data_IF_256081467762
#
_entry.id   IF_256081467762
#
_cell.length_a   1.000
_cell.length_b   1.000
_cell.length_c   1.000
_cell.angle_alpha   90.00
_cell.angle_beta   90.00
_cell.angle_gamma   90.00
#
_symmetry.space_group_name_H-M   'P 1'
#
loop_
_entity.id
_entity.type
_entity.pdbx_description
1 polymer ?
#
# COMPACT_ATOMS: atom_id res chain seq x y z
N UNK A 1 -10.43 14.17 -28.64
CA UNK A 1 -9.93 13.01 -28.16
C UNK A 1 -10.08 13.93 -26.70
N UNK A 2 -11.69 13.62 -25.92
CA UNK A 2 -11.40 14.41 -24.72
C UNK A 2 -10.55 13.50 -23.51
N UNK A 3 -9.26 14.51 -22.86
CA UNK A 3 -9.17 13.73 -21.29
C UNK A 3 -9.92 13.67 -20.53
N UNK A 4 -10.45 12.19 -20.18
CA UNK A 4 -11.18 12.34 -19.25
C UNK A 4 -9.85 12.43 -18.17
N UNK A 5 -9.87 13.93 -17.86
CA UNK A 5 -9.52 14.06 -16.01
C UNK A 5 -9.87 13.11 -15.35
N UNK A 6 -9.32 11.96 -14.81
CA UNK A 6 -9.45 11.20 -13.89
C UNK A 6 -9.28 11.40 -12.37
N UNK A 7 -10.14 12.01 -11.85
CA UNK A 7 -10.18 12.79 -10.27
C UNK A 7 -9.14 11.89 -9.88
N UNK A 8 -8.26 11.85 -9.06
CA UNK A 8 -7.40 11.32 -8.43
C UNK A 8 -8.36 11.62 -6.77
N UNK A 9 -8.80 11.02 -5.58
CA UNK A 9 -8.80 10.91 -4.84
C UNK A 9 -7.85 10.41 -3.86
N UNK A 10 -7.17 10.99 -2.59
CA UNK A 10 -7.05 10.21 -1.45
C UNK A 10 -7.38 9.98 -0.35
N UNK A 11 -8.17 8.89 0.38
CA UNK A 11 -8.76 8.28 1.21
C UNK A 11 -7.76 8.30 2.02
N UNK A 12 -7.74 8.56 3.42
CA UNK A 12 -7.09 8.88 4.62
C UNK A 12 -7.47 9.18 5.47
N UNK A 13 -6.91 8.94 6.97
CA UNK A 13 -7.41 9.18 8.31
C UNK A 13 -6.35 9.79 9.38
N UNK A 14 -6.42 10.38 10.09
CA UNK A 14 -5.84 11.29 11.35
C UNK A 14 -6.56 10.93 12.50
N UNK A 15 -5.41 10.56 13.65
CA UNK A 15 -5.68 9.88 14.64
C UNK A 15 -5.58 10.94 16.04
N UNK A 16 -6.61 11.16 16.35
CA UNK A 16 -6.47 12.21 17.82
C UNK A 16 -6.47 11.28 18.92
N UNK A 17 -5.30 11.52 20.03
CA UNK A 17 -5.75 11.07 21.01
C UNK A 17 -5.39 12.02 22.52
N UNK A 18 -5.33 12.25 23.54
CA UNK A 18 -4.45 12.44 24.26
C UNK A 18 -3.29 12.10 25.44
N UNK A 19 -2.70 12.98 26.34
CA UNK A 19 -1.15 12.50 26.42
C UNK A 19 -1.44 10.88 27.09
N UNK A 20 -2.60 10.23 27.71
CA UNK A 20 -2.48 9.30 28.02
C UNK A 20 -2.99 7.72 27.51
N UNK A 21 -2.94 7.93 26.01
CA UNK A 21 -3.23 7.52 24.86
C UNK A 21 -4.95 7.14 24.93
N UNK A 22 -5.82 7.78 25.40
CA UNK A 22 -7.30 7.67 25.35
C UNK A 22 -7.59 8.63 24.41
N UNK A 23 -8.73 8.17 23.36
CA UNK A 23 -9.37 8.19 22.03
C UNK A 23 -9.71 9.89 22.50
N UNK A 24 -9.41 10.70 21.66
CA UNK A 24 -10.23 12.16 21.72
C UNK A 24 -11.58 11.98 20.83
N UNK A 25 -12.97 11.92 21.64
CA UNK A 25 -14.05 11.41 20.32
C UNK A 25 -14.73 13.13 20.53
N UNK A 26 -15.28 12.98 19.25
CA UNK A 26 -16.02 13.88 18.53
C UNK A 26 -15.39 15.11 18.79
N UNK A 27 -14.27 15.53 18.45
CA UNK A 27 -13.17 16.41 18.83
C UNK A 27 -12.83 17.04 17.10
N UNK A 28 -13.32 18.02 17.02
CA UNK A 28 -13.48 18.73 16.02
C UNK A 28 -11.82 19.03 14.88
N UNK A 29 -11.32 18.49 13.85
CA UNK A 29 -10.26 18.89 13.49
C UNK A 29 -10.42 18.99 11.61
N UNK A 30 -9.50 20.50 12.12
CA UNK A 30 -9.20 21.26 11.13
C UNK A 30 -7.55 20.69 9.65
N UNK A 31 -8.45 19.97 8.73
CA UNK A 31 -7.51 19.96 7.50
C UNK A 31 -7.00 21.24 6.68
N UNK A 32 -5.79 21.28 6.84
CA UNK A 32 -5.17 22.66 6.29
C UNK A 32 -4.16 22.45 5.41
N UNK A 33 -3.98 23.56 4.08
CA UNK A 33 -2.76 23.53 3.46
C UNK A 33 -1.55 23.81 4.32
N UNK A 34 -0.52 23.50 3.41
CA UNK A 34 0.86 23.99 3.77
C UNK A 34 0.79 25.67 4.34
N UNK A 35 0.03 25.99 3.49
CA UNK A 35 -0.17 27.84 3.25
C UNK A 35 -1.38 27.90 5.04
N UNK A 36 -2.03 26.58 5.27
CA UNK A 36 -2.71 27.02 6.54
C UNK A 36 -4.31 27.51 5.57
N UNK A 37 -4.64 27.21 5.00
CA UNK A 37 -5.58 27.08 4.36
C UNK A 37 -7.00 25.87 4.59
N UNK A 38 -7.72 26.53 5.06
CA UNK A 38 -8.83 25.52 5.84
C UNK A 38 -9.06 24.73 4.08
N UNK A 39 -8.95 23.34 4.38
CA UNK A 39 -9.67 22.55 3.52
C UNK A 39 -11.19 22.01 3.65
N UNK A 40 -10.98 21.27 4.54
CA UNK A 40 -12.26 20.60 5.26
C UNK A 40 -12.44 20.61 7.04
N UNK A 41 -13.30 20.39 7.73
CA UNK A 41 -13.48 20.30 8.95
C UNK A 41 -13.88 18.72 9.04
N UNK A 42 -13.43 18.21 10.13
CA UNK A 42 -13.86 16.62 10.62
C UNK A 42 -14.06 16.55 11.86
N UNK A 43 -14.52 15.33 12.53
CA UNK A 43 -15.09 15.13 14.16
C UNK A 43 -14.37 13.61 13.94
N UNK A 44 -13.45 13.19 15.02
CA UNK A 44 -13.73 12.42 15.10
C UNK A 44 -14.41 11.47 15.65
N UNK A 45 -14.24 10.03 15.76
CA UNK A 45 -14.96 8.83 16.19
C UNK A 45 -14.82 8.77 16.83
N UNK A 46 -15.46 7.48 17.45
CA UNK A 46 -15.35 6.82 19.16
C UNK A 46 -13.90 5.78 19.38
N UNK A 47 -12.79 5.85 18.02
CA UNK A 47 -11.81 6.02 18.64
C UNK A 47 -11.00 6.80 18.25
N UNK A 48 -11.18 8.18 17.92
CA UNK A 48 -10.28 9.33 18.04
C UNK A 48 -10.07 9.51 16.85
N UNK A 49 -10.58 8.69 15.72
CA UNK A 49 -10.08 8.82 14.31
C UNK A 49 -11.31 9.71 13.33
N UNK A 50 -10.58 10.43 12.07
CA UNK A 50 -11.16 11.42 11.73
C UNK A 50 -10.59 10.84 9.80
N UNK A 51 -11.90 10.14 9.23
CA UNK A 51 -11.64 10.02 8.37
C UNK A 51 -11.83 10.90 7.20
N UNK A 52 -11.13 10.89 5.88
CA UNK A 52 -11.29 12.13 5.07
C UNK A 52 -10.74 11.86 3.76
N UNK A 53 -11.54 12.24 2.62
CA UNK A 53 -11.78 12.07 1.27
C UNK A 53 -11.16 13.33 0.48
N UNK A 54 -9.91 13.65 0.24
CA UNK A 54 -9.31 14.78 -0.69
C UNK A 54 -8.98 14.72 -1.71
N UNK A 55 -9.80 15.38 -2.84
CA UNK A 55 -9.50 15.70 -4.20
C UNK A 55 -8.18 16.11 -4.28
N UNK A 56 -7.25 15.11 -4.84
CA UNK A 56 -5.93 15.83 -5.45
C UNK A 56 -5.38 16.47 -6.73
N UNK A 57 -6.44 16.86 -7.32
CA UNK A 57 -6.32 17.66 -8.34
C UNK A 57 -6.49 18.92 -8.47
N UNK A 58 -6.94 19.38 -7.17
CA UNK A 58 -6.85 20.89 -6.31
C UNK A 58 -5.25 21.45 -5.93
N UNK A 59 -4.42 20.28 -6.46
CA UNK A 59 -3.08 20.52 -6.03
C UNK A 59 -2.10 20.19 -6.77
N UNK A 60 -1.30 21.37 -7.97
CA UNK A 60 -0.14 21.10 -8.56
C UNK A 60 1.42 20.94 -8.00
N UNK A 61 2.24 19.51 -8.69
CA UNK A 61 2.90 19.55 -7.34
C UNK A 61 2.93 18.40 -6.18
N UNK A 62 3.96 17.48 -5.68
CA UNK A 62 4.06 17.45 -4.78
C UNK A 62 3.03 18.70 -3.10
N UNK A 63 2.80 18.12 -2.36
CA UNK A 63 2.29 19.26 -1.86
C UNK A 63 1.61 18.13 -0.16
N UNK A 64 2.00 19.13 0.82
CA UNK A 64 1.46 19.03 2.55
C UNK A 64 0.74 19.41 3.32
N UNK A 65 -0.24 18.63 3.82
CA UNK A 65 -1.97 18.83 4.40
C UNK A 65 -1.82 18.58 5.73
N UNK A 66 -1.82 19.05 6.50
CA UNK A 66 -1.55 19.53 7.71
C UNK A 66 -2.99 19.48 8.46
N UNK A 67 -3.26 18.50 9.76
CA UNK A 67 -4.33 18.69 10.59
C UNK A 67 -4.12 18.80 12.03
N UNK A 68 -4.74 20.02 12.28
CA UNK A 68 -5.01 20.63 13.67
C UNK A 68 -5.89 20.76 14.27
N UNK A 69 -6.27 20.79 15.37
CA UNK A 69 -7.42 20.81 16.40
C UNK A 69 -7.63 21.57 16.50
N UNK A 70 -7.13 23.31 16.45
CA UNK A 70 -6.72 24.42 16.89
C UNK A 70 -6.84 25.08 15.31
N UNK A 71 -8.19 25.66 14.74
CA UNK A 71 -8.12 27.03 13.85
C UNK A 71 -6.87 27.82 14.39
N UNK A 72 -5.80 27.66 12.93
CA UNK A 72 -4.73 28.79 12.87
C UNK A 72 -5.05 30.20 13.51
N UNK A 73 -4.29 31.37 14.21
CA UNK A 73 -4.17 32.33 15.20
C UNK A 73 -5.66 32.45 16.45
N UNK A 74 -5.29 31.49 16.76
CA UNK A 74 -6.30 31.73 18.70
C UNK A 74 -5.26 31.15 19.06
N UNK A 75 -4.02 32.07 19.81
CA UNK A 75 -3.38 31.62 20.91
C UNK A 75 -4.00 32.27 21.81
N UNK A 76 -4.86 31.20 22.69
CA UNK A 76 -5.32 31.61 23.99
C UNK A 76 -4.52 30.72 24.89
N UNK A 77 -3.81 31.35 25.89
CA UNK A 77 -3.11 30.93 26.96
C UNK A 77 -3.40 29.65 27.41
N UNK A 78 -5.14 29.29 27.60
CA UNK A 78 -5.98 28.52 28.58
C UNK A 78 -6.23 27.19 27.62
N UNK A 79 -5.29 26.49 26.51
CA UNK A 79 -5.66 25.50 25.74
C UNK A 79 -5.11 24.03 26.01
N UNK A 80 -5.47 23.19 25.89
CA UNK A 80 -4.58 21.97 26.44
C UNK A 80 -3.64 21.42 25.05
N UNK A 81 -2.53 21.40 25.12
CA UNK A 81 -1.23 21.12 23.35
C UNK A 81 -2.00 19.96 22.84
N UNK A 82 -2.31 20.57 21.52
CA UNK A 82 -2.67 18.97 20.41
C UNK A 82 -1.24 19.25 19.38
N UNK A 83 -0.41 18.36 19.29
CA UNK A 83 0.39 18.20 18.43
C UNK A 83 -0.27 18.58 16.31
N UNK A 84 0.52 19.59 15.77
CA UNK A 84 0.36 19.49 14.49
C UNK A 84 0.80 18.05 13.66
N UNK A 85 -0.32 17.51 12.88
CA UNK A 85 -0.08 16.30 12.21
C UNK A 85 0.47 17.11 10.80
N UNK A 86 1.45 16.59 10.08
CA UNK A 86 1.86 16.47 8.63
C UNK A 86 2.00 15.54 7.88
N UNK A 87 1.28 15.35 6.53
CA UNK A 87 1.47 14.44 5.73
C UNK A 87 2.23 15.10 4.26
N UNK A 88 3.07 14.56 3.96
CA UNK A 88 3.75 15.42 2.61
C UNK A 88 3.24 14.05 1.26
N UNK A 89 2.84 14.45 0.80
CA UNK A 89 2.28 13.81 -0.48
C UNK A 89 3.06 14.57 -1.91
N UNK A 90 4.18 13.36 -2.70
CA UNK A 90 4.70 13.90 -3.22
C UNK A 90 3.80 13.05 -4.74
N UNK A 91 3.71 13.89 -5.78
CA UNK A 91 2.80 13.64 -7.32
C UNK A 91 3.46 12.33 -7.81
N UNK A 92 3.15 11.07 -7.92
CA UNK A 92 3.56 10.16 -9.18
C UNK A 92 3.37 10.64 -10.33
N UNK A 93 4.41 10.92 -10.86
CA UNK A 93 4.18 11.09 -12.46
C UNK A 93 4.09 9.79 -12.67
N UNK A 94 2.83 9.70 -13.05
CA UNK A 94 2.57 8.63 -14.49
C UNK A 94 3.21 8.69 -15.74
N UNK A 95 4.71 8.28 -15.76
CA UNK A 95 5.41 8.11 -16.76
C UNK A 95 4.88 8.06 -18.16
N UNK A 96 4.93 8.02 -19.14
CA UNK A 96 3.96 7.42 -20.43
C UNK A 96 5.16 6.42 -20.29
N UNK A 97 4.46 5.66 -20.69
CA UNK A 97 5.10 4.04 -21.56
C UNK A 97 6.05 4.42 -22.69
N UNK A 98 6.45 5.31 -22.97
CA UNK A 98 7.06 5.76 -24.11
C UNK A 98 8.61 6.57 -23.48
N UNK A 99 8.34 7.21 -22.11
CA UNK A 99 9.65 8.01 -21.54
C UNK A 99 9.75 7.90 -19.95
N UNK A 100 9.93 6.68 -19.41
CA UNK A 100 10.52 6.22 -18.37
C UNK A 100 11.67 6.71 -18.11
N UNK A 101 12.04 7.79 -17.58
CA UNK A 101 13.08 7.98 -17.20
C UNK A 101 14.06 7.64 -15.89
N UNK A 102 13.30 6.70 -15.19
CA UNK A 102 14.13 5.93 -13.98
C UNK A 102 13.64 4.76 -14.14
N UNK A 103 14.68 3.96 -13.62
CA UNK A 103 14.33 2.69 -13.48
C UNK A 103 13.16 2.02 -12.29
N UNK A 104 12.66 1.10 -13.00
CA UNK A 104 11.67 0.68 -11.96
C UNK A 104 11.41 -1.05 -11.35
N UNK A 105 10.37 -0.97 -11.21
CA UNK A 105 10.13 -2.60 -10.60
C UNK A 105 8.55 -2.64 -10.34
N UNK A 106 7.47 -3.24 -11.20
CA UNK A 106 5.94 -3.39 -11.00
C UNK A 106 5.94 -4.32 -10.38
N UNK A 107 4.80 -4.98 -10.06
CA UNK A 107 4.05 -5.87 -9.75
C UNK A 107 2.63 -5.71 -10.46
N UNK A 108 2.58 -6.44 -11.83
CA UNK A 108 1.10 -6.68 -12.36
C UNK A 108 0.32 -8.03 -11.82
N UNK A 109 -1.04 -7.21 -10.72
CA UNK A 109 -1.44 -8.22 -9.85
C UNK A 109 -3.25 -7.50 -10.58
N UNK A 110 -4.00 -8.36 -10.66
CA UNK A 110 -5.41 -8.42 -10.60
C UNK A 110 -6.08 -7.93 -9.11
N UNK A 111 -6.63 -7.44 -8.54
CA UNK A 111 -7.21 -7.30 -7.48
C UNK A 111 -8.21 -8.13 -6.96
N UNK A 112 -8.31 -9.50 -7.32
CA UNK A 112 -9.23 -10.28 -6.72
C UNK A 112 -8.35 -11.41 -5.47
N UNK A 113 -9.08 -12.03 -4.89
CA UNK A 113 -8.24 -13.48 -3.84
C UNK A 113 -7.69 -14.39 -4.44
N UNK A 114 -7.12 -15.12 -3.78
CA UNK A 114 -6.42 -15.96 -4.30
C UNK A 114 -6.81 -17.10 -3.74
N UNK A 115 -7.09 -17.93 -4.22
CA UNK A 115 -7.79 -19.66 -3.82
C UNK A 115 -6.70 -20.25 -3.22
N UNK A 116 -7.29 -21.07 -2.24
CA UNK A 116 -5.97 -22.05 -1.55
C UNK A 116 -6.60 -23.53 -2.66
N UNK A 117 -5.18 -23.90 -2.75
CA UNK A 117 -4.98 -24.95 -3.51
C UNK A 117 -5.11 -24.75 -5.10
N UNK A 118 -5.17 -23.48 -5.52
CA UNK A 118 -4.79 -23.25 -6.36
C UNK A 118 -3.18 -22.78 -7.14
N UNK A 119 -2.85 -23.01 -8.01
CA UNK A 119 -1.68 -22.37 -8.71
C UNK A 119 -2.15 -21.07 -9.39
N UNK A 120 -1.19 -20.01 -8.32
CA UNK A 120 -1.36 -19.22 -8.89
C UNK A 120 -0.29 -18.48 -9.73
N UNK A 121 -0.48 -17.31 -11.22
CA UNK A 121 0.88 -16.90 -11.84
C UNK A 121 1.18 -15.75 -10.99
N UNK A 122 2.05 -15.22 -10.38
CA UNK A 122 2.64 -13.80 -10.07
C UNK A 122 2.98 -13.19 -11.37
N UNK A 123 3.68 -12.02 -12.05
CA UNK A 123 4.35 -11.31 -12.68
C UNK A 123 4.65 -10.32 -12.53
N UNK A 124 5.49 -10.10 -12.35
CA UNK A 124 6.69 -8.72 -12.47
C UNK A 124 7.06 -7.70 -13.77
N UNK A 125 7.18 -6.74 -13.96
CA UNK A 125 7.81 -5.87 -14.95
C UNK A 125 8.87 -5.32 -14.19
N UNK A 126 10.12 -5.31 -14.94
CA UNK A 126 11.28 -4.57 -14.61
C UNK A 126 11.60 -3.60 -15.95
N UNK A 127 11.48 -2.25 -15.63
CA UNK A 127 12.35 -1.35 -16.69
C UNK A 127 13.47 -0.45 -16.44
N UNK A 128 14.93 -1.15 -16.99
CA UNK A 128 16.10 -0.67 -15.99
C UNK A 128 16.47 0.68 -17.21
N UNK A 129 16.98 1.70 -16.45
CA UNK A 129 17.06 3.01 -17.63
C UNK A 129 18.21 3.45 -16.86
N UNK A 130 19.28 3.63 -17.78
CA UNK A 130 20.56 4.94 -17.70
C UNK A 130 21.37 4.48 -16.41
N UNK A 131 21.22 3.06 -16.50
CA UNK A 131 22.55 2.04 -15.92
C UNK A 131 23.67 1.42 -17.03
N UNK A 132 24.90 1.12 -16.45
CA UNK A 132 25.98 0.34 -17.10
C UNK A 132 25.85 -0.94 -17.28
N UNK A 133 26.47 -1.09 -18.20
CA UNK A 133 25.89 -2.98 -19.17
C UNK A 133 26.26 -3.75 -17.92
N UNK A 134 25.72 -4.88 -17.30
CA UNK A 134 25.91 -5.78 -16.61
C UNK A 134 24.98 -6.85 -16.44
N UNK A 135 25.45 -7.41 -14.96
CA UNK A 135 24.14 -8.48 -14.29
C UNK A 135 23.74 -7.70 -14.09
N UNK A 136 22.00 -8.30 -14.17
CA UNK A 136 21.00 -7.86 -13.32
C UNK A 136 20.44 -8.97 -12.64
N UNK A 137 20.04 -8.64 -11.09
CA UNK A 137 20.01 -9.71 -10.36
C UNK A 137 18.16 -9.15 -9.99
N UNK A 138 16.97 -9.53 -9.87
CA UNK A 138 16.19 -9.13 -9.39
C UNK A 138 15.32 -10.73 -8.40
N UNK A 139 15.38 -10.14 -6.98
CA UNK A 139 15.37 -10.83 -5.80
C UNK A 139 13.80 -10.73 -5.70
N UNK A 140 12.95 -11.61 -5.35
CA UNK A 140 11.51 -11.84 -5.11
C UNK A 140 11.74 -12.94 -3.81
N UNK A 141 10.86 -12.44 -2.67
CA UNK A 141 10.36 -12.80 -1.43
C UNK A 141 8.73 -12.56 -1.15
N UNK A 142 8.25 -14.03 -0.65
CA UNK A 142 7.04 -13.96 -0.43
C UNK A 142 6.55 -13.98 1.02
N UNK A 143 6.07 -13.46 1.92
CA UNK A 143 6.08 -13.31 3.30
C UNK A 143 4.45 -13.52 3.35
N UNK A 144 3.91 -14.69 4.29
CA UNK A 144 3.18 -14.44 5.27
C UNK A 144 3.19 -14.56 7.02
N UNK A 145 2.23 -13.90 7.38
CA UNK A 145 2.46 -14.00 9.09
C UNK A 145 3.77 -13.69 9.74
N UNK A 146 4.35 -12.91 8.66
CA UNK A 146 5.84 -12.34 9.08
C UNK A 146 6.67 -13.00 8.67
N UNK A 147 6.59 -14.09 8.07
CA UNK A 147 7.45 -14.84 7.97
C UNK A 147 8.12 -14.87 6.30
N UNK A 148 9.10 -15.06 5.82
CA UNK A 148 9.24 -15.95 4.42
C UNK A 148 9.15 -16.96 4.61
N UNK A 149 8.37 -17.29 3.21
CA UNK A 149 7.35 -18.68 3.20
C UNK A 149 8.08 -19.33 1.45
N UNK A 150 8.53 -18.14 0.37
CA UNK A 150 9.23 -18.69 -0.52
C UNK A 150 10.20 -17.23 -1.18
N UNK A 151 11.09 -17.99 -1.81
CA UNK A 151 12.21 -16.74 -2.24
C UNK A 151 13.04 -17.98 -3.50
N UNK A 152 12.98 -16.43 -4.31
CA UNK A 152 13.98 -16.78 -5.63
C UNK A 152 14.72 -15.34 -6.26
N UNK A 153 15.35 -15.94 -7.17
CA UNK A 153 16.18 -15.02 -8.08
C UNK A 153 15.84 -15.06 -9.54
N UNK A 154 15.72 -14.12 -10.00
CA UNK A 154 15.83 -13.47 -11.78
C UNK A 154 17.31 -13.10 -12.04
N UNK A 155 17.84 -13.82 -12.90
CA UNK A 155 19.04 -12.89 -13.55
C UNK A 155 18.80 -12.87 -15.22
N UNK A 156 19.94 -11.64 -15.53
CA UNK A 156 19.38 -11.38 -17.31
C UNK A 156 20.57 -10.65 -17.66
N UNK A 157 21.15 -10.51 -18.26
CA UNK A 157 21.95 -9.19 -18.76
C UNK A 157 21.49 -8.04 -19.50
N UNK A 158 21.86 -7.38 -18.25
CA UNK A 158 21.19 -5.64 -18.63
C UNK A 158 22.13 -4.73 -19.73
N UNK A 159 21.49 -4.02 -20.51
CA UNK A 159 22.10 -2.90 -21.68
C UNK A 159 21.84 -1.78 -21.31
N UNK A 160 22.18 -0.90 -21.64
CA UNK A 160 22.03 1.04 -21.53
C UNK A 160 20.61 1.13 -21.25
N UNK A 161 19.89 0.13 -21.72
CA UNK A 161 18.07 0.38 -21.71
C UNK A 161 17.45 -1.18 -21.55
N UNK A 162 17.25 -1.59 -20.36
CA UNK A 162 16.52 -3.33 -20.26
C UNK A 162 15.36 -3.28 -19.54
N UNK A 163 14.47 -3.86 -20.43
CA UNK A 163 13.22 -4.42 -20.04
C UNK A 163 12.67 -5.89 -20.12
N UNK A 164 11.41 -5.80 -19.23
CA UNK A 164 11.15 -7.74 -19.36
C UNK A 164 10.08 -7.93 -18.28
N UNK A 165 9.30 -9.05 -18.16
CA UNK A 165 8.74 -9.35 -17.61
C UNK A 165 9.37 -11.02 -17.09
N UNK A 166 8.68 -10.64 -15.85
CA UNK A 166 8.97 -11.82 -15.17
C UNK A 166 7.49 -12.60 -14.71
N UNK A 167 7.41 -13.94 -14.92
CA UNK A 167 6.04 -14.66 -14.30
C UNK A 167 6.93 -15.99 -13.57
N UNK A 168 5.81 -15.63 -12.62
CA UNK A 168 6.65 -17.26 -11.62
C UNK A 168 5.33 -17.78 -11.04
N UNK A 169 5.51 -18.84 -10.94
CA UNK A 169 4.22 -19.94 -10.27
C UNK A 169 4.85 -19.93 -8.80
N UNK A 170 3.21 -19.96 -7.89
CA UNK A 170 3.11 -20.24 -6.60
C UNK A 170 1.78 -21.31 -6.67
N UNK A 171 1.90 -22.08 -5.39
CA UNK A 171 0.49 -22.83 -5.25
C UNK A 171 0.04 -22.41 -4.06
N UNK A 172 -0.56 -21.93 -3.73
CA UNK A 172 -1.41 -21.55 -2.68
C UNK A 172 -2.06 -22.26 -1.30
N UNK A 173 -1.28 -22.29 -0.55
CA UNK A 173 -1.45 -23.15 0.98
C UNK A 173 -2.01 -22.77 1.76
N UNK A 174 -2.45 -23.32 2.86
CA UNK A 174 -3.31 -22.66 4.04
C UNK A 174 -2.00 -21.87 5.05
N UNK A 175 -0.88 -22.08 4.74
CA UNK A 175 0.34 -21.66 5.89
C UNK A 175 0.23 -20.05 5.21
N UNK A 176 -0.50 -19.55 4.11
CA UNK A 176 0.03 -18.66 2.72
C UNK A 176 -1.47 -17.93 3.56
N UNK A 177 -2.19 -18.30 3.94
CA UNK A 177 -3.43 -17.58 4.50
C UNK A 177 -3.16 -16.73 5.95
N UNK A 178 -3.86 -15.56 5.88
CA UNK A 178 -5.26 -15.15 5.52
C UNK A 178 -4.43 -13.76 4.09
N UNK A 179 -3.63 -13.89 4.38
CA UNK A 179 -2.96 -12.86 2.97
C UNK A 179 -0.96 -13.16 2.91
N UNK A 180 -0.80 -12.98 2.06
CA UNK A 180 0.74 -12.90 1.66
C UNK A 180 1.13 -11.93 0.64
N UNK A 181 2.56 -11.28 0.84
CA UNK A 181 2.83 -10.44 0.51
C UNK A 181 3.74 -10.59 -0.58
N UNK A 182 4.19 -10.37 -1.81
CA UNK A 182 5.40 -10.28 -2.83
C UNK A 182 6.01 -9.14 -2.10
N UNK A 183 7.51 -9.55 -1.93
CA UNK A 183 8.58 -7.91 -2.38
C UNK A 183 8.84 -8.64 -2.89
N UNK A 184 9.34 -7.53 -3.87
CA UNK A 184 10.87 -7.71 -5.02
C UNK A 184 11.86 -6.90 -4.91
N UNK A 185 12.66 -6.76 -5.42
CA UNK A 185 14.00 -5.78 -5.22
C UNK A 185 15.00 -6.00 -5.91
N UNK A 186 16.09 -5.06 -7.15
CA UNK A 186 17.10 -5.20 -7.50
C UNK A 186 18.26 -4.22 -6.90
N UNK A 187 19.61 -4.77 -6.73
CA UNK A 187 20.71 -3.85 -6.46
C UNK A 187 21.11 -3.37 -8.09
N UNK A 188 21.17 -2.32 -8.34
CA UNK A 188 21.80 -1.89 -10.13
C UNK A 188 23.43 -1.50 -9.53
N UNK A 189 23.67 -1.46 -10.74
CA UNK A 189 25.46 -0.98 -10.84
C UNK A 189 25.58 0.39 -9.67
N UNK A 190 25.02 1.58 -10.22
CA UNK A 190 25.08 2.46 -9.20
C UNK A 190 24.95 2.41 -7.97
N UNK A 191 24.56 1.08 -7.44
CA UNK A 191 24.72 0.84 -5.94
C UNK A 191 23.36 1.12 -5.51
N UNK A 192 22.20 1.49 -6.51
CA UNK A 192 20.93 1.94 -6.30
C UNK A 192 19.86 0.97 -6.19
N UNK A 193 18.74 1.16 -5.19
CA UNK A 193 17.96 -0.04 -4.96
C UNK A 193 16.67 0.04 -5.96
N UNK A 194 16.58 -0.48 -6.47
CA UNK A 194 14.48 -0.70 -6.86
C UNK A 194 13.73 -1.55 -6.30
N UNK A 195 12.80 -1.50 -5.82
CA UNK A 195 11.90 -2.36 -4.93
C UNK A 195 10.24 -2.01 -5.24
N UNK A 196 9.98 -2.74 -5.33
CA UNK A 196 8.12 -2.66 -5.08
C UNK A 196 7.40 -4.01 -4.36
N UNK A 197 6.47 -4.00 -3.48
CA UNK A 197 5.37 -4.87 -2.70
C UNK A 197 4.16 -4.57 -3.11
N UNK A 198 3.14 -6.07 -2.84
CA UNK A 198 2.08 -6.52 -3.22
C UNK A 198 1.54 -6.67 -2.20
N UNK A 199 0.25 -7.00 -1.84
CA UNK A 199 -0.44 -7.77 -0.76
C UNK A 199 -1.38 -8.36 -1.11
N UNK A 200 -1.63 -9.45 -1.59
CA UNK A 200 -2.52 -10.31 -2.03
C UNK A 200 -3.71 -10.89 -0.52
N UNK A 201 -4.77 -10.64 -0.21
CA UNK A 201 -5.57 -11.49 0.24
C UNK A 201 -5.97 -12.90 -0.31
N UNK A 202 -5.80 -13.89 0.43
CA UNK A 202 -6.34 -15.13 0.37
C UNK A 202 -7.54 -15.47 0.69
N UNK A 203 -8.19 -16.66 -0.05
CA UNK A 203 -9.15 -17.64 0.83
C UNK A 203 -8.72 -18.37 2.15
N UNK A 204 -9.56 -18.02 2.92
CA UNK A 204 -9.23 -18.79 4.44
C UNK A 204 -9.37 -20.12 3.46
N UNK A 205 -8.65 -21.06 4.66
CA UNK A 205 -8.40 -22.66 4.82
C UNK A 205 -7.85 -22.82 5.49
N UNK A 206 -7.93 -24.50 5.87
CA UNK A 206 -7.46 -25.11 6.22
C UNK A 206 -6.60 -26.38 5.99
N UNK A 207 -5.73 -26.12 6.81
CA UNK A 207 -4.46 -27.78 6.58
C UNK A 207 -5.14 -29.30 6.65
N UNK A 208 -6.12 -29.34 7.41
CA UNK A 208 -6.78 -30.70 7.83
C UNK A 208 -8.44 -30.63 7.33
N UNK A 209 -8.90 -31.07 6.36
CA UNK A 209 -10.31 -31.50 6.19
C UNK A 209 -11.07 -32.18 7.51
N UNK A 210 -12.19 -31.43 7.69
CA UNK A 210 -12.99 -32.20 8.67
C UNK A 210 -14.08 -32.62 8.40
N UNK A 211 -14.70 -33.64 8.29
CA UNK A 211 -16.58 -33.70 8.00
C UNK A 211 -17.21 -33.87 9.30
N UNK A 212 -18.18 -33.63 9.26
CA UNK A 212 -19.18 -33.52 10.25
C UNK A 212 -19.49 -35.02 10.32
N UNK A 213 -19.41 -36.00 11.48
CA UNK A 213 -19.95 -37.22 11.22
C UNK A 213 -21.60 -36.88 11.75
N UNK A 214 -22.52 -37.50 10.67
CA UNK A 214 -24.27 -37.83 10.31
C UNK A 214 -24.73 -38.30 11.43
N UNK A 215 -24.94 -37.28 12.72
CA UNK A 215 -25.75 -38.29 13.62
C UNK A 215 -27.15 -39.11 13.53
N UNK A 216 -27.20 -40.41 12.98
CA UNK A 216 -28.04 -40.93 12.73
C UNK A 216 -29.29 -40.75 14.17
N UNK A 217 -29.88 -40.24 14.59
CA UNK A 217 -31.00 -40.28 15.17
C UNK A 217 -31.69 -41.86 15.51
N UNK A 218 -31.44 -42.13 16.79
CA UNK A 218 -31.82 -43.31 16.94
C UNK A 218 -33.70 -42.96 17.64
N UNK A 219 -34.68 -43.65 16.55
CA UNK A 219 -36.38 -44.33 17.05
C UNK A 219 -35.88 -44.69 18.65
N UNK A 220 -36.31 -43.68 19.70
CA UNK A 220 -36.49 -44.49 20.89
C UNK A 220 -37.81 -44.82 20.51
N UNK A 221 -37.67 -46.45 21.16
CA UNK A 221 -39.19 -46.88 21.75
C UNK A 221 -40.02 -46.65 22.82
#
# INVERSE_FOLDING_TARGET
>A
MEETLLTHFLLTQVKVQHHNDTAAVDTEVHLLKESFDLLQTLKTDDNGLASFKLNTSLFQGSFTVKASVYKMYTHTLMRPHFALASLHLTEIQQTSLHTRTSSSLEVQAEDRPLVCGAQETLNLSYSIVGEGQGQLHIIYLLLSRGNIVKYGQYSNYMDTMTRGDISFFMEITPDLAPAVTLVAYAVLPSASVIATSKEYITTKCFSNEVFPKEQRGGEGV
#
